data_IF_270766254122
#
_entry.id   IF_270766254122
#
_cell.length_a   1.000
_cell.length_b   1.000
_cell.length_c   1.000
_cell.angle_alpha   90.00
_cell.angle_beta   90.00
_cell.angle_gamma   90.00
#
_symmetry.space_group_name_H-M   'P 1'
#
loop_
_entity.id
_entity.type
_entity.pdbx_description
1 polymer ?
#
# COMPACT_ATOMS: atom_id res chain seq x y z
N UNK A 1 -78.23 10.97 27.34
CA UNK A 1 -78.77 11.86 28.87
C UNK A 1 -77.17 12.19 29.13
N UNK A 2 -77.49 13.67 29.60
CA UNK A 2 -75.93 13.95 29.67
C UNK A 2 -75.16 14.89 28.80
N UNK A 3 -75.32 15.55 28.10
CA UNK A 3 -74.89 17.16 28.05
C UNK A 3 -73.58 17.72 28.28
N UNK A 4 -72.42 18.28 27.86
CA UNK A 4 -72.67 19.77 26.79
C UNK A 4 -71.63 20.64 27.88
N UNK A 5 -70.75 21.42 26.66
CA UNK A 5 -70.23 22.03 27.11
C UNK A 5 -69.11 22.75 26.13
N UNK A 6 -69.60 23.61 25.06
CA UNK A 6 -68.98 24.15 24.17
C UNK A 6 -68.69 25.55 24.16
N UNK A 7 -67.33 26.03 24.06
CA UNK A 7 -66.88 27.36 23.55
C UNK A 7 -65.66 27.04 22.52
N UNK A 8 -65.67 27.54 20.96
CA UNK A 8 -66.33 28.79 20.57
C UNK A 8 -64.88 29.96 20.42
N UNK A 9 -64.17 29.61 19.30
CA UNK A 9 -63.72 30.95 18.44
C UNK A 9 -62.57 31.56 18.94
N UNK A 10 -61.46 32.52 18.34
CA UNK A 10 -61.05 32.38 16.70
C UNK A 10 -59.96 33.47 16.52
N UNK A 11 -59.34 33.15 15.57
CA UNK A 11 -58.53 34.19 14.91
C UNK A 11 -57.01 33.90 14.27
N UNK A 12 -57.09 33.60 12.49
CA UNK A 12 -56.71 33.80 11.92
C UNK A 12 -55.58 35.04 11.71
N UNK A 13 -54.40 34.45 11.40
CA UNK A 13 -53.38 35.81 10.98
C UNK A 13 -52.28 35.17 10.43
N UNK A 14 -52.28 35.23 8.47
CA UNK A 14 -51.75 34.84 7.87
C UNK A 14 -50.39 36.22 7.80
N UNK A 15 -49.47 36.11 7.89
CA UNK A 15 -48.60 37.09 7.71
C UNK A 15 -47.88 37.51 6.15
N UNK A 16 -48.46 37.85 5.33
CA UNK A 16 -48.01 38.55 4.07
C UNK A 16 -46.46 39.16 4.46
N UNK A 17 -45.49 39.26 3.67
CA UNK A 17 -44.34 39.82 3.58
C UNK A 17 -43.35 39.61 2.74
N UNK A 18 -43.67 40.31 1.67
CA UNK A 18 -43.32 40.90 0.44
C UNK A 18 -41.75 41.03 -0.13
N UNK A 19 -42.15 40.03 -1.37
CA UNK A 19 -40.82 39.96 -2.18
C UNK A 19 -40.07 41.85 -2.90
N UNK A 20 -38.75 41.77 -2.58
CA UNK A 20 -37.95 42.10 -3.70
C UNK A 20 -36.55 41.59 -4.63
N UNK A 21 -37.05 41.38 -5.75
CA UNK A 21 -35.41 40.58 -6.20
C UNK A 21 -34.76 41.34 -6.76
N UNK A 22 -33.84 41.51 -8.08
CA UNK A 22 -32.81 39.91 -8.81
C UNK A 22 -31.92 40.40 -8.94
N UNK A 23 -30.72 39.55 -10.09
CA UNK A 23 -29.80 38.95 -10.80
C UNK A 23 -28.72 38.65 -9.33
N UNK A 24 -28.05 38.03 -10.25
CA UNK A 24 -27.48 37.68 -11.34
C UNK A 24 -26.48 36.07 -11.85
N UNK A 25 -27.05 35.41 -12.91
CA UNK A 25 -25.96 34.58 -13.34
C UNK A 25 -24.29 35.23 -14.48
N UNK A 26 -23.36 35.01 -14.19
CA UNK A 26 -22.25 34.88 -15.12
C UNK A 26 -21.77 34.09 -14.73
N UNK A 27 -21.19 32.92 -15.80
CA UNK A 27 -19.97 33.03 -16.55
C UNK A 27 -18.41 32.78 -16.55
N UNK A 28 -18.59 31.74 -16.23
CA UNK A 28 -17.84 31.39 -17.88
C UNK A 28 -16.28 31.67 -18.53
N UNK A 29 -14.90 31.78 -17.90
CA UNK A 29 -13.93 31.80 -19.00
C UNK A 29 -13.05 33.14 -19.01
N UNK A 30 -12.10 32.82 -19.07
CA UNK A 30 -10.77 33.28 -19.50
C UNK A 30 -10.08 34.93 -19.09
N UNK A 31 -8.84 34.78 -18.43
CA UNK A 31 -7.41 34.96 -19.49
C UNK A 31 -6.01 34.67 -18.73
N UNK A 32 -5.27 33.68 -19.33
CA UNK A 32 -4.30 33.63 -20.06
C UNK A 32 -3.12 34.27 -19.10
N UNK A 33 -1.68 33.31 -19.23
CA UNK A 33 -0.35 33.72 -19.25
C UNK A 33 0.30 35.41 -19.16
N UNK A 34 1.24 35.21 -18.36
CA UNK A 34 2.21 36.25 -17.86
C UNK A 34 3.90 35.37 -17.56
N UNK A 35 4.32 34.83 -18.90
CA UNK A 35 4.84 35.22 -19.51
C UNK A 35 6.54 35.75 -18.88
N UNK A 36 7.78 35.29 -18.81
CA UNK A 36 8.86 35.59 -18.21
C UNK A 36 9.24 36.97 -18.56
N UNK A 37 10.12 37.53 -17.96
CA UNK A 37 11.65 38.03 -18.13
C UNK A 37 12.42 38.74 -17.49
N UNK A 38 13.60 38.73 -17.33
CA UNK A 38 14.66 39.08 -16.49
C UNK A 38 16.11 38.31 -16.69
N UNK A 39 16.29 38.32 -17.84
CA UNK A 39 18.07 38.20 -17.96
C UNK A 39 19.28 39.80 -17.97
N UNK A 40 20.47 39.96 -17.08
CA UNK A 40 21.04 40.50 -17.70
C UNK A 40 21.63 41.73 -16.53
N UNK A 41 22.71 41.83 -16.02
CA UNK A 41 24.12 41.01 -16.04
C UNK A 41 24.90 41.51 -15.19
N UNK A 42 25.98 41.18 -14.75
CA UNK A 42 27.27 42.02 -14.84
C UNK A 42 28.46 41.00 -14.10
N UNK A 43 29.54 41.26 -15.13
CA UNK A 43 30.90 40.36 -15.65
C UNK A 43 32.06 41.34 -14.76
N UNK A 44 32.78 40.67 -13.88
CA UNK A 44 34.50 40.25 -13.86
C UNK A 44 34.79 39.47 -13.01
N UNK A 45 35.39 38.70 -13.51
CA UNK A 45 36.73 37.97 -13.56
C UNK A 45 37.54 38.60 -13.49
N UNK A 46 38.07 37.55 -12.48
CA UNK A 46 39.68 37.22 -12.88
C UNK A 46 39.79 36.15 -11.85
N UNK A 47 40.61 35.16 -12.50
CA UNK A 47 41.61 33.97 -12.41
C UNK A 47 42.14 33.51 -10.81
N UNK A 48 41.71 32.05 -10.48
CA UNK A 48 43.05 30.63 -10.35
C UNK A 48 42.65 30.04 -11.34
N UNK A 49 43.89 29.69 -12.41
CA UNK A 49 43.70 28.58 -12.52
C UNK A 49 43.39 27.09 -12.04
N UNK A 50 43.12 25.94 -12.94
CA UNK A 50 43.66 24.32 -13.10
C UNK A 50 43.23 23.91 -11.83
N UNK A 51 41.97 23.06 -11.98
CA UNK A 51 42.14 21.61 -11.72
C UNK A 51 40.76 20.53 -12.46
N UNK A 52 41.54 19.91 -13.51
CA UNK A 52 40.93 18.45 -13.84
C UNK A 52 39.45 18.28 -14.10
N UNK A 53 39.18 17.95 -15.03
CA UNK A 53 38.13 17.11 -15.55
C UNK A 53 38.60 15.43 -15.16
N UNK A 54 37.40 14.52 -14.72
CA UNK A 54 37.93 13.14 -14.46
C UNK A 54 37.88 12.71 -13.40
N UNK A 55 36.70 12.73 -12.74
CA UNK A 55 36.53 11.29 -11.27
C UNK A 55 34.98 10.85 -11.68
N UNK A 56 35.41 9.74 -12.33
CA UNK A 56 34.32 8.65 -12.39
C UNK A 56 34.88 7.16 -12.23
N UNK A 57 35.88 7.56 -11.18
CA UNK A 57 36.28 6.13 -10.76
C UNK A 57 35.77 5.63 -9.36
N UNK A 58 34.88 4.49 -9.60
CA UNK A 58 34.15 3.86 -8.25
C UNK A 58 35.48 2.86 -7.91
N UNK A 59 35.26 3.28 -6.58
CA UNK A 59 36.17 1.97 -5.83
C UNK A 59 36.38 0.72 -6.77
N UNK A 60 37.80 0.20 -6.27
CA UNK A 60 37.69 -1.28 -7.30
C UNK A 60 36.48 -1.84 -6.53
N UNK A 61 36.58 -1.94 -5.24
CA UNK A 61 35.42 -2.83 -5.14
C UNK A 61 33.88 -2.74 -4.67
N UNK A 62 34.12 -1.18 -5.00
CA UNK A 62 32.06 -0.29 -5.47
C UNK A 62 32.24 -1.55 -6.70
N UNK A 63 32.89 -1.50 -7.92
CA UNK A 63 32.91 -1.74 -9.35
C UNK A 63 32.45 -3.48 -9.16
N UNK A 64 33.83 -4.25 -8.15
CA UNK A 64 33.40 -5.79 -8.23
C UNK A 64 31.84 -5.77 -8.00
N UNK A 65 31.41 -5.04 -6.70
CA UNK A 65 30.01 -5.24 -6.17
C UNK A 65 29.14 -5.40 -7.62
N UNK A 66 28.97 -3.95 -8.11
CA UNK A 66 28.05 -3.63 -9.13
C UNK A 66 28.23 -4.28 -10.37
N UNK A 67 29.34 -5.21 -10.85
CA UNK A 67 29.82 -6.11 -11.65
C UNK A 67 29.06 -7.42 -11.14
N UNK A 68 29.27 -7.82 -10.26
CA UNK A 68 28.22 -9.10 -9.89
C UNK A 68 26.52 -9.03 -9.71
N UNK A 69 26.35 -8.05 -8.87
CA UNK A 69 24.60 -7.76 -9.40
C UNK A 69 24.49 -7.45 -10.65
N UNK A 70 24.76 -6.87 -11.39
CA UNK A 70 24.27 -6.88 -12.96
C UNK A 70 24.25 -7.87 -13.58
N UNK A 71 25.37 -8.91 -12.88
CA UNK A 71 25.45 -10.44 -13.54
C UNK A 71 24.49 -11.23 -12.89
N UNK A 72 24.14 -11.22 -12.23
CA UNK A 72 22.87 -11.67 -11.46
C UNK A 72 21.37 -10.88 -12.48
N UNK A 73 21.35 -9.94 -11.80
CA UNK A 73 20.37 -9.16 -12.95
C UNK A 73 19.99 -9.98 -14.11
N UNK A 74 21.44 -10.06 -15.10
CA UNK A 74 21.27 -11.00 -16.39
C UNK A 74 20.91 -12.18 -16.58
N UNK A 75 21.29 -13.20 -15.62
CA UNK A 75 21.14 -14.17 -15.43
C UNK A 75 19.37 -14.80 -14.97
N UNK A 76 18.99 -13.81 -14.33
CA UNK A 76 17.65 -13.68 -13.82
C UNK A 76 16.79 -13.03 -14.24
N UNK A 77 17.36 -12.20 -15.33
CA UNK A 77 16.86 -12.06 -16.74
C UNK A 77 16.23 -13.32 -17.88
N UNK A 78 17.51 -14.09 -18.17
CA UNK A 78 17.48 -15.40 -18.60
C UNK A 78 16.83 -16.44 -18.39
N UNK A 79 16.06 -16.04 -17.43
CA UNK A 79 15.69 -17.92 -16.74
C UNK A 79 14.22 -16.85 -16.31
N UNK A 80 13.49 -15.68 -16.65
CA UNK A 80 12.84 -15.04 -16.57
C UNK A 80 11.92 -15.05 -18.15
N UNK A 81 12.55 -15.23 -18.77
CA UNK A 81 12.54 -14.85 -20.11
C UNK A 81 12.21 -16.41 -21.05
N UNK A 82 12.76 -17.41 -20.37
CA UNK A 82 12.65 -18.91 -20.15
C UNK A 82 14.03 -19.72 -21.32
N UNK A 83 14.62 -18.65 -21.15
CA UNK A 83 16.41 -18.76 -22.47
C UNK A 83 17.25 -20.08 -21.23
N UNK A 84 17.09 -19.61 -19.65
CA UNK A 84 17.40 -20.86 -18.42
C UNK A 84 16.29 -21.44 -18.05
N UNK A 85 16.83 -22.94 -18.42
CA UNK A 85 14.71 -23.13 -17.94
C UNK A 85 15.53 -24.09 -16.57
N UNK A 86 14.35 -24.69 -15.36
CA UNK A 86 14.65 -25.59 -14.40
C UNK A 86 15.40 -26.82 -14.73
N UNK A 87 16.85 -26.91 -13.83
CA UNK A 87 17.38 -28.11 -13.82
C UNK A 87 18.18 -28.57 -14.82
N UNK A 88 18.34 -26.98 -15.76
CA UNK A 88 19.22 -27.05 -16.67
C UNK A 88 20.85 -26.24 -16.29
N UNK A 89 21.61 -27.06 -16.87
CA UNK A 89 23.45 -26.82 -15.86
C UNK A 89 23.65 -25.43 -16.46
N UNK A 90 24.16 -24.69 -15.54
CA UNK A 90 24.64 -23.22 -16.03
C UNK A 90 25.80 -23.24 -17.11
N UNK A 91 26.50 -22.68 -17.36
CA UNK A 91 27.67 -22.82 -17.94
C UNK A 91 28.83 -22.75 -16.94
N UNK A 92 29.80 -22.97 -17.35
CA UNK A 92 31.43 -23.19 -16.31
C UNK A 92 31.61 -21.76 -15.97
N UNK A 93 32.27 -21.74 -14.36
CA UNK A 93 32.98 -20.55 -14.33
C UNK A 93 33.53 -19.49 -15.29
N UNK A 94 34.49 -20.24 -16.11
CA UNK A 94 35.46 -20.25 -17.14
C UNK A 94 34.74 -19.59 -18.35
N UNK A 95 33.50 -20.08 -19.06
CA UNK A 95 32.56 -19.88 -19.53
C UNK A 95 32.17 -18.56 -19.45
N UNK A 96 31.83 -18.44 -17.96
CA UNK A 96 30.84 -17.32 -17.67
C UNK A 96 31.87 -16.28 -17.89
N UNK A 97 33.13 -16.06 -17.28
CA UNK A 97 34.14 -14.98 -17.67
C UNK A 97 34.04 -14.52 -18.80
N UNK A 98 34.20 -15.76 -19.78
CA UNK A 98 34.87 -15.66 -21.53
C UNK A 98 33.33 -14.45 -21.89
N UNK A 99 32.45 -15.31 -21.70
CA UNK A 99 31.13 -14.72 -22.02
C UNK A 99 30.39 -13.59 -21.84
N UNK A 100 31.26 -13.21 -20.40
CA UNK A 100 31.13 -11.61 -19.65
C UNK A 100 31.85 -11.07 -19.32
N UNK A 101 33.00 -11.00 -19.68
CA UNK A 101 34.21 -10.28 -19.89
C UNK A 101 34.42 -9.83 -18.80
N UNK A 102 34.15 -10.51 -17.45
CA UNK A 102 34.32 -10.77 -15.50
C UNK A 102 35.33 -11.43 -14.86
N UNK A 103 36.01 -10.96 -14.37
CA UNK A 103 36.96 -12.02 -13.02
C UNK A 103 35.97 -13.05 -12.92
N UNK A 104 36.79 -13.96 -12.36
CA UNK A 104 36.51 -15.03 -11.63
C UNK A 104 35.97 -15.11 -10.17
N UNK A 105 35.99 -13.74 -9.24
CA UNK A 105 35.92 -13.44 -8.51
C UNK A 105 34.52 -12.60 -8.24
N UNK A 106 34.14 -12.04 -9.80
CA UNK A 106 32.93 -12.03 -9.72
C UNK A 106 32.32 -12.52 -10.50
N UNK A 107 32.59 -13.42 -10.79
CA UNK A 107 31.49 -14.41 -11.19
C UNK A 107 31.15 -15.71 -9.57
N UNK A 108 31.97 -15.49 -9.15
CA UNK A 108 32.01 -16.26 -7.61
C UNK A 108 30.58 -15.46 -7.17
N UNK A 109 31.26 -13.83 -6.77
CA UNK A 109 30.02 -13.74 -5.59
C UNK A 109 28.59 -13.49 -6.45
N UNK A 110 28.69 -13.16 -7.60
CA UNK A 110 27.08 -14.00 -8.57
C UNK A 110 26.57 -14.81 -8.35
N UNK A 111 27.15 -15.87 -8.29
CA UNK A 111 26.89 -17.46 -8.13
C UNK A 111 26.55 -17.66 -6.78
N UNK A 112 27.12 -17.03 -5.57
CA UNK A 112 27.06 -16.81 -4.46
C UNK A 112 25.99 -15.97 -3.88
N UNK A 113 25.53 -14.91 -4.70
CA UNK A 113 24.37 -14.50 -4.31
C UNK A 113 23.29 -15.26 -4.88
N UNK A 114 22.91 -15.73 -6.22
CA UNK A 114 22.11 -16.30 -6.80
C UNK A 114 21.76 -17.77 -5.97
N UNK A 115 22.91 -18.36 -5.50
CA UNK A 115 22.76 -19.86 -4.43
C UNK A 115 22.11 -19.08 -3.15
N UNK A 116 22.73 -17.79 -2.88
CA UNK A 116 21.59 -17.82 -1.25
C UNK A 116 20.05 -16.79 -1.63
N UNK A 117 19.99 -16.28 -2.93
CA UNK A 117 18.24 -16.56 -3.45
C UNK A 117 17.85 -17.45 -3.94
N UNK A 118 18.29 -18.72 -3.46
CA UNK A 118 17.35 -19.70 -4.21
C UNK A 118 17.27 -19.86 -5.74
N UNK A 119 17.76 -18.89 -6.52
CA UNK A 119 18.00 -19.07 -8.01
C UNK A 119 18.68 -20.43 -8.43
N UNK A 120 19.75 -20.63 -7.86
CA UNK A 120 20.80 -22.03 -8.55
C UNK A 120 21.35 -22.83 -7.65
N UNK A 121 21.30 -24.20 -7.28
CA UNK A 121 21.94 -25.09 -6.53
C UNK A 121 23.36 -25.76 -7.12
N UNK A 122 24.41 -25.42 -6.31
CA UNK A 122 25.29 -25.79 -6.50
C UNK A 122 25.72 -27.59 -6.32
N UNK A 123 26.04 -28.19 -6.87
CA UNK A 123 26.18 -29.69 -6.47
C UNK A 123 27.68 -30.27 -6.76
N UNK A 124 28.71 -30.23 -5.82
CA UNK A 124 30.05 -30.59 -5.94
C UNK A 124 30.11 -31.88 -6.75
N UNK A 125 31.61 -31.49 -7.47
CA UNK A 125 32.25 -31.49 -8.91
C UNK A 125 31.50 -32.22 -10.24
N UNK A 126 29.65 -31.85 -10.01
CA UNK A 126 28.70 -31.86 -10.66
C UNK A 126 28.69 -30.38 -11.30
N UNK A 127 28.61 -30.00 -11.12
CA UNK A 127 28.15 -28.36 -11.60
C UNK A 127 26.90 -27.17 -10.83
N UNK A 128 26.57 -26.21 -11.44
CA UNK A 128 25.39 -25.13 -10.85
C UNK A 128 24.25 -25.60 -11.67
N UNK A 129 23.58 -25.59 -10.98
CA UNK A 129 22.17 -26.23 -11.64
C UNK A 129 21.16 -24.96 -11.21
N UNK A 130 20.31 -24.80 -12.54
CA UNK A 130 18.91 -23.51 -12.09
C UNK A 130 18.00 -24.29 -11.49
N UNK A 131 17.20 -23.65 -10.37
CA UNK A 131 15.83 -23.84 -9.42
C UNK A 131 14.90 -22.86 -10.27
N UNK A 132 13.69 -23.39 -9.44
CA UNK A 132 12.61 -22.77 -9.88
C UNK A 132 12.65 -21.26 -9.11
N UNK A 133 12.65 -20.34 -9.95
CA UNK A 133 12.87 -18.85 -10.21
C UNK A 133 11.30 -18.91 -9.13
N UNK A 134 11.35 -18.06 -7.66
CA UNK A 134 10.21 -17.35 -7.08
C UNK A 134 9.38 -16.36 -8.43
N UNK A 135 8.13 -16.58 -8.75
CA UNK A 135 7.54 -16.21 -9.46
C UNK A 135 7.81 -14.67 -10.11
N UNK A 136 8.02 -14.39 -10.79
CA UNK A 136 8.75 -12.80 -11.02
C UNK A 136 7.79 -11.87 -10.65
N UNK A 137 9.20 -11.26 -9.50
CA UNK A 137 8.54 -9.59 -8.82
C UNK A 137 6.81 -9.18 -9.29
N UNK A 138 5.40 -9.82 -8.85
CA UNK A 138 4.44 -9.00 -8.58
C UNK A 138 4.98 -8.24 -7.69
N UNK A 139 4.50 -6.96 -7.55
CA UNK A 139 4.31 -5.98 -6.58
C UNK A 139 4.63 -6.95 -5.45
N UNK A 140 5.88 -6.77 -5.02
CA UNK A 140 6.58 -7.52 -4.03
C UNK A 140 6.57 -6.39 -2.90
N UNK A 141 5.54 -6.18 -2.04
CA UNK A 141 5.77 -5.11 -1.15
C UNK A 141 6.63 -6.00 0.06
N UNK A 142 8.03 -6.24 0.19
CA UNK A 142 8.75 -6.85 0.85
C UNK A 142 9.12 -5.56 2.66
N UNK A 143 9.27 -6.32 3.52
CA UNK A 143 10.13 -5.38 4.35
C UNK A 143 11.29 -4.49 4.16
N UNK A 144 11.66 -4.44 3.06
CA UNK A 144 12.26 -3.51 3.00
C UNK A 144 11.83 -2.31 2.23
N UNK A 145 10.42 -2.36 1.77
CA UNK A 145 9.71 -1.56 0.59
C UNK A 145 8.93 -0.66 2.04
N UNK A 146 8.23 -1.18 3.40
CA UNK A 146 8.06 -0.54 4.10
C UNK A 146 9.03 -0.29 5.30
N UNK A 147 9.77 0.40 4.97
CA UNK A 147 10.70 0.80 5.44
C UNK A 147 10.41 1.72 6.22
N UNK A 148 9.62 3.12 5.94
CA UNK A 148 9.78 3.99 6.72
C UNK A 148 8.34 4.21 7.06
N UNK A 149 8.11 5.40 7.89
CA UNK A 149 6.27 5.87 8.05
C UNK A 149 5.81 6.33 6.98
N UNK A 150 6.96 7.23 5.84
CA UNK A 150 6.15 7.43 4.58
C UNK A 150 6.03 6.60 3.58
N UNK A 151 6.39 5.52 3.69
CA UNK A 151 6.05 4.05 3.22
C UNK A 151 4.56 3.49 4.00
N UNK A 152 4.47 3.49 4.51
CA UNK A 152 3.17 3.21 5.26
C UNK A 152 2.07 3.96 4.88
N UNK A 153 2.33 5.28 5.06
CA UNK A 153 1.72 6.33 4.16
C UNK A 153 0.87 5.93 3.10
N UNK A 154 1.99 5.87 2.21
CA UNK A 154 1.85 5.40 0.74
C UNK A 154 1.16 4.16 0.62
N UNK A 155 1.24 3.61 1.31
CA UNK A 155 0.48 1.92 1.89
C UNK A 155 -1.01 1.96 1.75
N UNK A 156 -0.79 3.22 2.87
CA UNK A 156 -2.46 2.96 3.68
C UNK A 156 -3.60 4.30 2.52
N UNK A 157 -2.54 5.07 1.22
CA UNK A 157 -3.29 6.01 0.08
C UNK A 157 -3.55 4.42 -0.97
N UNK A 158 -2.51 3.98 -1.00
CA UNK A 158 -3.07 2.78 -1.84
C UNK A 158 -4.51 1.88 -1.33
N UNK A 159 -4.38 0.96 -0.33
CA UNK A 159 -5.18 0.70 0.43
C UNK A 159 -6.39 1.72 0.56
N UNK A 160 -7.20 2.84 0.82
CA UNK A 160 -8.36 3.99 0.33
C UNK A 160 -8.45 3.80 -1.08
N UNK A 161 -7.53 3.49 -2.01
CA UNK A 161 -8.22 3.44 -3.73
C UNK A 161 -8.85 1.93 -3.43
N UNK A 162 -8.30 0.69 -3.04
CA UNK A 162 -8.81 -0.35 -3.42
C UNK A 162 -9.87 -0.85 -2.48
N UNK A 163 -10.11 -0.67 -1.61
CA UNK A 163 -10.49 -1.46 0.15
C UNK A 163 -11.94 -0.57 0.01
N UNK A 164 -11.84 0.79 -0.04
CA UNK A 164 -13.27 1.58 -0.36
C UNK A 164 -14.10 1.27 -1.27
N UNK A 165 -13.79 1.09 -2.20
CA UNK A 165 -14.53 0.36 -3.24
C UNK A 165 -14.76 -1.48 -3.16
N UNK A 166 -13.70 -1.88 -2.77
CA UNK A 166 -13.82 -3.67 -2.33
C UNK A 166 -14.98 -3.68 -1.35
N UNK A 167 -15.52 -2.55 -0.32
CA UNK A 167 -16.48 -2.55 0.61
C UNK A 167 -18.13 -2.12 -0.01
N UNK A 168 -18.05 -0.98 -0.85
CA UNK A 168 -19.10 -1.03 -1.75
C UNK A 168 -19.30 -2.08 -2.28
N UNK A 169 -18.40 -2.58 -3.03
CA UNK A 169 -18.74 -4.13 -4.21
C UNK A 169 -19.26 -5.07 -3.19
N UNK A 170 -18.47 -5.34 -2.64
CA UNK A 170 -19.33 -6.40 -0.86
C UNK A 170 -20.58 -6.41 -1.07
N UNK A 171 -20.52 -4.76 -0.39
CA UNK A 171 -22.40 -4.85 0.06
C UNK A 171 -23.15 -4.92 -1.14
N UNK A 172 -22.86 -4.25 -2.09
CA UNK A 172 -23.74 -4.29 -3.47
C UNK A 172 -23.94 -6.08 -4.02
N UNK A 173 -22.83 -6.81 -3.87
CA UNK A 173 -22.74 -8.34 -4.27
C UNK A 173 -22.86 -9.51 -3.28
N UNK A 174 -22.90 -8.86 -2.02
CA UNK A 174 -23.03 -9.83 -0.99
C UNK A 174 -23.90 -10.88 -1.25
N UNK A 175 -23.43 -12.53 -0.92
CA UNK A 175 -24.14 -13.39 -0.67
C UNK A 175 -24.60 -14.06 1.00
N UNK A 176 -25.38 -14.98 0.99
CA UNK A 176 -25.31 -15.45 2.15
C UNK A 176 -24.46 -16.08 3.04
N UNK A 177 -23.05 -16.62 1.83
CA UNK A 177 -22.23 -17.41 2.10
C UNK A 177 -20.95 -16.54 2.12
N UNK A 178 -20.82 -15.62 1.19
CA UNK A 178 -19.89 -14.47 1.55
C UNK A 178 -20.15 -13.68 3.27
N UNK A 179 -21.28 -13.52 3.20
CA UNK A 179 -21.67 -12.68 4.83
C UNK A 179 -21.32 -13.82 6.15
N UNK A 180 -21.52 -15.07 5.81
CA UNK A 180 -21.17 -15.81 6.83
C UNK A 180 -19.44 -16.05 6.95
N UNK A 181 -18.87 -15.86 5.63
CA UNK A 181 -17.52 -16.43 5.82
C UNK A 181 -16.83 -14.71 6.26
N UNK A 182 -17.08 -13.76 6.26
CA UNK A 182 -17.08 -12.65 6.46
C UNK A 182 -17.45 -12.11 7.94
N UNK A 183 -18.68 -12.93 8.87
CA UNK A 183 -18.87 -12.88 10.11
C UNK A 183 -17.24 -13.71 10.67
N UNK A 184 -17.42 -14.97 10.20
CA UNK A 184 -16.46 -15.62 10.47
C UNK A 184 -15.20 -15.05 11.18
N UNK A 185 -14.88 -14.57 9.99
CA UNK A 185 -13.11 -13.40 10.36
C UNK A 185 -13.49 -12.17 10.92
N UNK A 186 -14.62 -11.68 11.17
CA UNK A 186 -14.99 -10.62 11.87
C UNK A 186 -15.04 -11.10 13.51
N UNK A 187 -15.46 -12.27 13.88
CA UNK A 187 -15.31 -12.47 15.08
C UNK A 187 -14.16 -13.07 15.27
N UNK A 188 -13.32 -13.75 14.68
CA UNK A 188 -12.11 -13.88 14.97
C UNK A 188 -11.03 -12.60 15.05
N UNK A 189 -11.34 -11.91 14.27
CA UNK A 189 -10.72 -10.41 14.70
C UNK A 189 -11.41 -9.66 16.21
N UNK A 190 -12.40 -9.48 16.55
CA UNK A 190 -12.73 -9.27 17.97
C UNK A 190 -12.22 -10.39 19.21
N UNK A 191 -12.82 -11.50 18.83
CA UNK A 191 -11.85 -12.49 20.05
C UNK A 191 -10.00 -12.44 20.59
N UNK A 192 -9.45 -11.58 19.48
CA UNK A 192 -8.07 -11.25 19.57
C UNK A 192 -6.96 -12.45 19.70
N UNK A 193 -5.81 -12.05 19.76
CA UNK A 193 -4.52 -12.78 19.61
C UNK A 193 -4.68 -14.37 20.17
N UNK A 194 -5.52 -14.45 21.18
CA UNK A 194 -5.65 -15.48 22.14
C UNK A 194 -6.19 -16.75 21.47
N UNK A 195 -7.21 -16.54 20.29
CA UNK A 195 -7.93 -17.07 19.87
C UNK A 195 -7.90 -17.48 18.49
N UNK A 196 -7.69 -16.15 18.13
CA UNK A 196 -7.25 -16.04 16.50
C UNK A 196 -6.25 -16.01 15.43
N UNK A 197 -4.95 -16.25 16.54
CA UNK A 197 -3.46 -16.33 16.04
C UNK A 197 -3.28 -14.70 16.68
N UNK A 198 -2.42 -14.09 15.55
CA UNK A 198 -2.03 -12.60 15.48
C UNK A 198 -3.18 -11.54 14.95
N UNK A 199 -3.06 -10.69 15.75
CA UNK A 199 -3.97 -9.39 15.45
C UNK A 199 -4.04 -9.31 14.39
N UNK A 200 -2.82 -8.74 13.74
CA UNK A 200 -2.08 -8.52 12.41
C UNK A 200 -2.92 -9.62 11.22
N UNK A 201 -2.82 -10.91 11.52
CA UNK A 201 -3.68 -12.04 10.31
C UNK A 201 -4.92 -12.07 10.71
N UNK A 202 -5.83 -11.85 11.84
CA UNK A 202 -7.22 -11.68 11.24
C UNK A 202 -7.86 -10.51 11.01
N UNK A 203 -6.76 -9.21 11.42
CA UNK A 203 -7.16 -8.13 10.66
C UNK A 203 -7.28 -7.90 8.97
N UNK A 204 -5.63 -8.82 8.46
CA UNK A 204 -5.64 -9.16 6.74
C UNK A 204 -7.10 -10.16 6.33
N UNK A 205 -7.27 -11.21 7.18
CA UNK A 205 -8.40 -12.32 6.99
C UNK A 205 -9.65 -11.41 6.41
N UNK A 206 -10.10 -10.20 7.41
CA UNK A 206 -11.42 -9.36 7.47
C UNK A 206 -11.15 -8.39 6.13
N UNK A 207 -10.40 -8.48 5.83
CA UNK A 207 -10.10 -7.41 5.09
C UNK A 207 -10.18 -7.92 3.74
N UNK A 208 -9.36 -9.55 3.67
CA UNK A 208 -9.43 -10.46 2.51
C UNK A 208 -10.77 -10.90 2.58
N UNK A 209 -11.58 -11.21 3.52
CA UNK A 209 -12.63 -11.52 3.60
C UNK A 209 -13.97 -10.25 2.49
N UNK A 210 -13.66 -9.13 2.95
CA UNK A 210 -14.36 -7.62 2.25
C UNK A 210 -13.39 -8.23 0.67
N UNK A 211 -12.52 -8.27 0.36
CA UNK A 211 -12.02 -8.52 -1.03
C UNK A 211 -12.94 -9.78 -1.65
N UNK A 212 -13.16 -10.26 -1.39
CA UNK A 212 -13.96 -11.98 -1.91
C UNK A 212 -15.22 -11.34 -2.06
N UNK A 213 -16.19 -10.86 -1.01
CA UNK A 213 -17.18 -10.67 -1.20
C UNK A 213 -17.75 -9.54 -2.53
N UNK A 214 -16.45 -9.05 -2.57
CA UNK A 214 -16.81 -7.88 -3.96
C UNK A 214 -16.52 -8.91 -5.08
N UNK A 215 -16.71 -10.06 -5.55
CA UNK A 215 -16.72 -10.72 -6.51
C UNK A 215 -15.28 -10.21 -7.51
N UNK A 216 -15.08 -9.39 -6.81
CA UNK A 216 -13.44 -8.89 -7.95
C UNK A 216 -12.12 -9.66 -7.91
N UNK A 217 -11.90 -10.99 -8.92
CA UNK A 217 -10.72 -11.59 -8.87
C UNK A 217 -9.43 -10.83 -8.72
N UNK A 218 -9.24 -9.41 -9.39
CA UNK A 218 -8.06 -9.06 -8.87
C UNK A 218 -7.74 -8.15 -7.85
N UNK A 219 -8.83 -7.60 -6.80
CA UNK A 219 -8.93 -7.30 -5.67
C UNK A 219 -8.84 -8.05 -4.65
N UNK A 220 -8.89 -9.35 -5.21
CA UNK A 220 -8.54 -10.56 -3.91
C UNK A 220 -7.24 -11.26 -4.67
N UNK A 221 -6.22 -10.91 -5.75
CA UNK A 221 -5.34 -11.62 -6.02
C UNK A 221 -4.19 -10.39 -5.69
N UNK A 222 -4.50 -8.97 -5.28
CA UNK A 222 -3.15 -7.97 -5.03
C UNK A 222 -3.63 -8.65 -3.08
N UNK A 223 -4.58 -8.17 -3.05
CA UNK A 223 -4.46 -8.24 -1.26
C UNK A 223 -3.57 -9.85 -1.06
N UNK A 224 -4.10 -11.32 -1.49
CA UNK A 224 -3.46 -11.98 -1.17
C UNK A 224 -1.66 -12.45 -1.56
N UNK A 225 -1.37 -11.59 -2.55
CA UNK A 225 -0.30 -11.17 -2.99
C UNK A 225 0.93 -10.40 -2.20
N UNK A 226 0.06 -9.20 -1.57
CA UNK A 226 0.70 -8.44 -0.43
C UNK A 226 0.42 -9.00 1.26
N UNK A 227 -0.44 -9.69 1.33
CA UNK A 227 -0.42 -10.93 2.52
C UNK A 227 -0.89 -10.09 3.73
N UNK A 228 -0.26 -9.77 4.82
CA UNK A 228 -0.67 -9.39 6.01
C UNK A 228 0.66 -8.17 6.30
N UNK A 229 1.31 -7.81 5.43
CA UNK A 229 2.23 -6.71 5.24
C UNK A 229 1.24 -5.64 4.82
N UNK A 230 0.08 -5.70 4.02
CA UNK A 230 -1.10 -4.97 4.15
C UNK A 230 -1.43 -4.51 5.42
N UNK A 231 -1.02 -4.75 6.78
CA UNK A 231 -1.43 -4.56 7.80
C UNK A 231 -0.35 -4.10 8.66
N UNK A 232 -0.22 -2.38 8.69
CA UNK A 232 0.89 -2.39 9.26
C UNK A 232 0.81 -1.90 10.77
N UNK A 233 0.07 -2.54 11.60
CA UNK A 233 -0.07 -2.56 13.10
C UNK A 233 1.08 -2.49 14.00
N UNK A 234 2.36 -3.46 13.40
CA UNK A 234 3.52 -2.89 14.20
C UNK A 234 4.12 -1.93 14.40
N UNK A 235 4.01 -0.79 13.86
CA UNK A 235 4.52 0.63 13.61
C UNK A 235 3.06 1.59 14.25
N UNK A 236 1.69 1.14 14.07
CA UNK A 236 1.27 2.13 14.33
C UNK A 236 0.85 2.05 16.33
N UNK A 237 1.21 0.51 16.68
CA UNK A 237 1.61 0.04 18.10
C UNK A 237 2.63 1.03 18.60
N UNK A 238 3.64 1.10 18.14
CA UNK A 238 4.71 1.80 18.62
C UNK A 238 4.73 2.99 18.83
N UNK A 239 3.56 3.96 18.98
CA UNK A 239 2.73 5.38 19.47
C UNK A 239 2.19 5.36 20.89
N UNK A 240 2.09 3.99 20.88
CA UNK A 240 1.17 3.77 22.63
C UNK A 240 1.73 3.84 23.09
N UNK A 241 2.43 4.07 24.01
CA UNK A 241 3.17 3.66 25.56
C UNK A 241 2.24 3.60 26.78
N UNK A 242 1.23 2.51 26.31
CA UNK A 242 0.84 2.18 28.00
C UNK A 242 -0.58 1.06 27.83
N UNK A 243 -0.13 0.02 28.19
CA UNK A 243 -1.53 -0.92 27.79
C UNK A 243 -2.87 -0.60 28.07
N UNK A 244 -3.17 0.68 28.38
CA UNK A 244 -4.51 0.62 28.77
C UNK A 244 -5.08 1.56 27.72
N UNK A 245 -3.62 2.48 27.28
CA UNK A 245 -4.54 2.84 26.26
C UNK A 245 -3.95 2.41 24.91
N UNK A 246 -3.15 1.22 24.65
CA UNK A 246 -3.22 -0.12 23.48
C UNK A 246 -4.84 -0.84 23.36
N UNK A 247 -5.67 -1.01 24.92
CA UNK A 247 -6.47 -1.53 24.80
C UNK A 247 -7.66 -0.37 24.54
N UNK A 248 -7.83 0.39 24.36
CA UNK A 248 -8.58 1.54 24.16
C UNK A 248 -8.58 2.18 22.94
N UNK A 249 -7.30 1.94 22.32
CA UNK A 249 -7.41 2.27 21.05
C UNK A 249 -7.10 0.84 20.01
N UNK A 250 -7.08 -0.65 20.39
CA UNK A 250 -7.64 -1.81 19.82
C UNK A 250 -9.62 -1.88 20.13
N UNK A 251 -10.39 -1.51 20.84
CA UNK A 251 -11.38 -0.76 21.08
C UNK A 251 -11.97 -0.31 20.26
N UNK A 252 -11.66 0.87 19.62
CA UNK A 252 -11.88 2.00 18.67
C UNK A 252 -11.87 1.24 17.39
N UNK A 253 -10.54 0.82 16.85
CA UNK A 253 -9.93 -0.12 15.74
C UNK A 253 -11.44 -1.41 15.63
N UNK A 254 -11.63 -1.83 16.40
CA UNK A 254 -12.85 -3.12 16.27
C UNK A 254 -13.96 -2.36 16.23
N UNK A 255 -14.62 -1.10 17.05
CA UNK A 255 -15.89 -0.53 16.61
C UNK A 255 -15.86 -0.28 15.25
N UNK A 256 -14.71 0.60 14.61
CA UNK A 256 -14.46 0.89 13.11
C UNK A 256 -14.87 -0.32 12.34
N UNK A 257 -14.43 -1.79 12.46
CA UNK A 257 -14.82 -2.92 11.70
C UNK A 257 -16.01 -3.15 12.00
N UNK A 258 -16.85 -2.95 13.08
CA UNK A 258 -17.88 -2.96 13.04
C UNK A 258 -18.84 -2.85 12.38
N UNK A 259 -18.74 -1.07 12.03
CA UNK A 259 -19.48 -0.44 11.19
C UNK A 259 -19.51 -0.90 9.60
N UNK A 260 -17.93 -1.42 9.51
CA UNK A 260 -17.30 -1.92 7.90
C UNK A 260 -18.45 -3.25 7.65
N UNK A 261 -18.61 -4.05 8.92
CA UNK A 261 -19.76 -5.25 8.77
C UNK A 261 -21.11 -5.49 8.10
N UNK A 262 -21.05 -4.22 9.50
CA UNK A 262 -23.11 -4.01 9.28
C UNK A 262 -23.42 -3.39 8.13
N UNK A 263 -22.64 -2.15 7.45
CA UNK A 263 -22.73 -2.01 6.37
C UNK A 263 -22.85 -2.44 5.11
N UNK A 264 -22.20 -3.50 5.45
CA UNK A 264 -21.92 -4.46 4.41
C UNK A 264 -23.16 -5.68 4.10
N UNK A 265 -23.15 -6.34 5.58
CA UNK A 265 -24.49 -6.86 6.25
C UNK A 265 -26.06 -6.65 5.54
N UNK A 266 -26.63 -5.41 5.53
CA UNK A 266 -27.09 -4.50 5.59
C UNK A 266 -27.54 -4.26 4.05
N UNK A 267 -26.16 -4.77 2.79
CA UNK A 267 -26.26 -4.26 1.91
C UNK A 267 -25.85 -2.52 1.36
N UNK A 268 -25.92 -1.94 2.58
CA UNK A 268 -25.79 -0.35 2.16
C UNK A 268 -24.14 0.07 1.47
N UNK A 269 -24.71 0.15 0.81
CA UNK A 269 -22.55 0.31 -0.55
C UNK A 269 -22.69 2.20 -0.34
N UNK A 270 -23.14 2.70 -0.12
CA UNK A 270 -22.40 4.24 0.26
C UNK A 270 -22.18 4.03 2.10
N UNK A 271 -22.91 3.51 2.44
CA UNK A 271 -22.33 3.47 4.13
C UNK A 271 -21.41 2.60 4.28
N UNK A 272 -20.95 1.34 3.45
CA UNK A 272 -19.90 0.57 3.39
C UNK A 272 -18.79 1.50 2.69
N UNK A 273 -18.94 2.02 1.76
CA UNK A 273 -17.72 2.71 1.40
C UNK A 273 -16.93 3.70 2.35
N UNK A 274 -18.13 4.66 2.94
CA UNK A 274 -18.01 5.79 4.37
C UNK A 274 -16.84 5.02 5.22
N UNK A 275 -17.53 3.79 5.73
CA UNK A 275 -17.11 3.04 6.73
C UNK A 275 -15.48 2.70 7.08
N UNK A 276 -15.43 2.17 5.37
CA UNK A 276 -13.48 1.58 5.12
C UNK A 276 -12.98 3.00 4.93
N UNK A 277 -13.69 4.20 4.36
CA UNK A 277 -12.73 5.35 4.17
C UNK A 277 -12.63 5.80 5.48
N UNK A 278 -13.16 6.04 6.71
CA UNK A 278 -13.17 6.45 7.95
C UNK A 278 -12.16 5.66 8.61
N UNK A 279 -12.31 4.04 8.70
CA UNK A 279 -11.40 3.72 9.15
C UNK A 279 -10.16 3.27 8.43
N UNK A 280 -9.56 3.63 7.13
CA UNK A 280 -8.26 3.89 6.84
C UNK A 280 -8.05 5.14 6.93
N UNK A 281 -8.25 5.83 6.51
CA UNK A 281 -7.83 7.58 6.80
C UNK A 281 -8.04 7.81 8.50
N UNK A 282 -8.57 7.01 9.08
CA UNK A 282 -8.64 7.11 10.74
C UNK A 282 -7.02 6.76 10.96
N UNK A 283 -6.88 5.81 10.04
CA UNK A 283 -5.51 4.75 10.84
C UNK A 283 -4.40 5.84 9.87
N UNK A 284 -4.69 6.52 9.09
CA UNK A 284 -3.92 7.29 8.65
C UNK A 284 -3.25 8.83 9.47
N UNK A 285 -4.41 9.21 9.86
CA UNK A 285 -4.09 10.55 10.59
C UNK A 285 -3.98 9.65 11.98
N UNK A 286 -4.41 8.94 12.85
CA UNK A 286 -3.29 8.56 14.20
C UNK A 286 -1.67 8.22 14.01
N UNK A 287 -1.10 7.81 12.37
CA UNK A 287 0.52 7.40 12.32
C UNK A 287 0.74 8.67 12.23
N UNK A 288 0.20 9.93 10.99
CA UNK A 288 0.38 11.46 11.08
C UNK A 288 0.85 11.92 12.33
N UNK A 289 -0.61 11.78 13.75
CA UNK A 289 -0.31 12.21 14.72
C UNK A 289 0.84 11.80 15.43
N UNK A 290 1.46 10.50 15.48
CA UNK A 290 2.51 9.82 15.99
C UNK A 290 3.78 10.80 15.69
N UNK A 291 4.06 10.61 14.15
CA UNK A 291 5.01 10.83 13.66
C UNK A 291 5.32 12.86 13.89
N UNK A 292 4.45 12.86 14.00
CA UNK A 292 4.63 14.78 14.08
C UNK A 292 5.28 15.12 15.96
N UNK A 293 4.64 13.71 17.08
CA UNK A 293 5.49 13.57 18.31
C UNK A 293 6.44 13.06 18.43
N UNK A 294 7.33 12.68 17.63
CA UNK A 294 8.36 12.48 17.93
C UNK A 294 9.49 12.78 16.67
N UNK A 295 9.30 14.16 15.77
CA UNK A 295 9.53 14.75 15.30
C UNK A 295 10.62 16.10 15.89
N UNK A 296 10.08 16.79 16.83
CA UNK A 296 10.17 17.71 17.69
C UNK A 296 12.05 16.91 18.75
#
# INVERSE_FOLDING_TARGET
MGQAGTAAFGGGGVFHGKVIGPFGVAEYNRTRNVFCAGIAAYTRVSDRTEAAMSDNALSPQKNHRRLAETLVDRFAQRMRDGVLVRGEKLPSEIHIMEAEGVSRTVVRDALSRMQAAGLVETRHGVGTFVLDMPPPEGFSVGPATIATVADVLNLLEFRLSLEVEAAGLAAQRRSPEALLELKRAFDALLEGPQKSGTTINADFQFHLKIAKASGNAYLIDIMKHLGTKLIPRTRMNSAYTGQSDRNAYLAGINAEHRQIYNAIAEGNVDAARAAMYLHLNGSRMRLRRTQALYSD
#
